data_IF_731771496011
#
_entry.id   IF_731771496011
#
_cell.length_a   1.000
_cell.length_b   1.000
_cell.length_c   1.000
_cell.angle_alpha   90.00
_cell.angle_beta   90.00
_cell.angle_gamma   90.00
#
_symmetry.space_group_name_H-M   'P 1'
#
loop_
_entity.id
_entity.type
_entity.pdbx_description
1 polymer ?
#
# COMPACT_ATOMS: atom_id res chain seq x y z
N UNK A 1 2.84 -26.37 -5.70
CA UNK A 1 1.72 -25.16 -5.54
C UNK A 1 2.00 -24.39 -3.84
N UNK A 2 2.62 -23.74 -4.56
CA UNK A 2 3.03 -22.13 -3.30
C UNK A 2 1.66 -22.23 -2.27
N UNK A 3 1.68 -22.58 -1.21
CA UNK A 3 1.40 -22.23 0.36
C UNK A 3 0.67 -20.54 0.24
N UNK A 4 -0.70 -20.12 0.26
CA UNK A 4 -0.86 -19.12 0.23
C UNK A 4 0.27 -18.79 1.63
N UNK A 5 0.66 -17.17 1.49
CA UNK A 5 0.71 -16.24 2.33
C UNK A 5 0.09 -16.95 3.50
N UNK A 6 0.90 -16.88 4.62
CA UNK A 6 0.08 -17.36 5.72
C UNK A 6 0.20 -16.37 6.64
N UNK A 7 -0.94 -15.32 6.72
CA UNK A 7 -0.96 -14.14 7.20
C UNK A 7 -0.98 -14.74 9.10
N UNK A 8 -1.06 -14.29 10.30
CA UNK A 8 -1.54 -14.49 11.29
C UNK A 8 -3.28 -14.84 11.50
N UNK A 9 -3.61 -16.13 10.96
CA UNK A 9 -4.70 -16.46 11.05
C UNK A 9 -4.86 -17.05 12.92
N UNK A 10 -5.87 -15.95 13.29
CA UNK A 10 -6.26 -15.82 14.71
C UNK A 10 -7.05 -16.65 15.35
N UNK A 11 -7.16 -17.77 15.60
CA UNK A 11 -8.79 -18.18 16.60
C UNK A 11 -9.18 -17.89 17.78
N UNK A 12 -8.25 -15.81 17.82
CA UNK A 12 -9.39 -16.06 18.94
C UNK A 12 -9.14 -13.99 18.97
N UNK A 13 -9.89 -13.18 19.64
CA UNK A 13 -10.33 -12.15 20.05
C UNK A 13 -9.00 -11.02 19.65
N UNK A 14 -7.87 -11.58 21.23
CA UNK A 14 -6.60 -10.86 21.57
C UNK A 14 -5.91 -11.47 20.05
N UNK A 15 -5.32 -12.18 19.75
CA UNK A 15 -4.89 -12.90 18.64
C UNK A 15 -4.56 -11.69 17.20
N UNK A 16 -5.91 -11.00 16.92
CA UNK A 16 -6.16 -10.66 16.21
C UNK A 16 -5.68 -9.27 15.74
N UNK A 17 -5.01 -8.31 16.72
CA UNK A 17 -4.47 -6.91 16.89
C UNK A 17 -3.69 -6.52 15.44
N UNK A 18 -2.72 -7.89 14.99
CA UNK A 18 -1.68 -7.22 13.54
C UNK A 18 -2.54 -8.11 12.76
N UNK A 19 -3.48 -8.62 12.26
CA UNK A 19 -3.85 -9.25 11.51
C UNK A 19 -4.70 -8.16 10.59
N UNK A 20 -4.82 -7.86 9.32
CA UNK A 20 -5.51 -6.95 8.67
C UNK A 20 -6.17 -8.16 6.98
N UNK A 21 -6.53 -9.23 7.28
CA UNK A 21 -6.76 -10.64 6.61
C UNK A 21 -8.32 -9.50 5.94
N UNK A 22 -8.84 -9.33 4.49
CA UNK A 22 -9.91 -9.20 3.61
C UNK A 22 -10.31 -8.03 4.04
N UNK A 23 -9.46 -6.66 4.50
CA UNK A 23 -9.79 -5.37 4.90
C UNK A 23 -9.04 -4.50 3.69
N UNK A 24 -9.33 -3.51 2.96
CA UNK A 24 -8.95 -3.05 2.05
C UNK A 24 -8.74 -1.84 2.46
N UNK A 25 -7.54 -1.26 2.57
CA UNK A 25 -6.79 -0.08 2.87
C UNK A 25 -6.69 1.07 1.75
N UNK A 26 -6.88 2.31 1.88
CA UNK A 26 -6.62 3.50 1.25
C UNK A 26 -5.65 4.06 1.71
N UNK A 27 -4.00 4.29 0.92
CA UNK A 27 -2.80 5.07 1.37
C UNK A 27 -2.70 5.80 0.29
N UNK A 28 -2.48 7.14 0.73
CA UNK A 28 -1.93 8.21 -0.09
C UNK A 28 -0.38 8.33 0.46
N UNK A 29 0.07 8.89 -0.45
CA UNK A 29 1.54 9.49 -0.68
C UNK A 29 2.16 7.79 -0.57
N UNK A 30 1.75 6.72 -1.26
CA UNK A 30 2.17 5.62 -1.29
C UNK A 30 3.18 4.80 -2.07
N UNK A 31 3.20 5.83 -3.36
CA UNK A 31 3.95 5.75 -4.81
C UNK A 31 5.80 5.15 -3.69
N UNK A 32 6.04 5.94 -2.60
CA UNK A 32 7.49 5.91 -2.40
C UNK A 32 7.36 6.27 -0.55
N UNK A 33 8.58 6.19 0.14
CA UNK A 33 8.69 6.63 1.63
C UNK A 33 7.73 5.55 2.54
N UNK A 34 7.50 6.79 3.37
CA UNK A 34 6.58 5.95 4.59
C UNK A 34 5.53 5.18 3.83
N UNK A 35 4.75 5.89 2.86
CA UNK A 35 3.43 5.48 2.48
C UNK A 35 3.53 4.13 1.94
N UNK A 36 4.70 3.77 0.93
CA UNK A 36 5.51 2.23 0.51
C UNK A 36 5.21 1.50 1.29
N UNK A 37 6.59 2.24 2.62
CA UNK A 37 6.44 0.87 4.33
C UNK A 37 5.37 0.20 4.26
N UNK A 38 4.06 1.57 4.87
CA UNK A 38 3.00 1.17 5.51
C UNK A 38 2.38 -0.05 4.23
N UNK A 39 2.35 0.49 2.77
CA UNK A 39 1.58 -0.55 1.55
C UNK A 39 2.17 -1.67 2.03
N UNK A 40 3.57 -2.34 2.21
CA UNK A 40 3.87 -3.60 1.88
C UNK A 40 3.26 -4.07 3.36
N UNK A 41 3.72 -3.41 4.48
CA UNK A 41 3.09 -3.92 5.80
C UNK A 41 1.87 -4.36 6.26
N UNK A 42 0.85 -3.93 5.65
CA UNK A 42 -0.80 -3.52 5.15
C UNK A 42 -0.75 -5.34 4.45
N UNK A 43 -0.04 -5.12 3.57
CA UNK A 43 -0.04 -6.33 2.60
C UNK A 43 0.24 -7.25 3.06
N UNK A 44 1.70 -7.78 4.37
CA UNK A 44 1.85 -8.45 4.84
C UNK A 44 1.12 -9.18 6.29
N UNK A 45 0.14 -8.59 6.40
CA UNK A 45 -1.06 -8.66 7.43
C UNK A 45 -1.75 -9.17 6.87
N UNK A 46 -2.23 -9.29 5.63
CA UNK A 46 -3.51 -9.15 4.54
C UNK A 46 -4.39 -8.96 4.11
N UNK A 47 -3.83 -7.21 4.27
CA UNK A 47 -4.77 -6.49 3.56
C UNK A 47 -4.52 -6.01 1.94
N UNK A 48 -5.84 -5.72 1.63
CA UNK A 48 -6.10 -5.10 0.42
C UNK A 48 -5.50 -3.75 0.39
N UNK A 49 -4.44 -3.63 -0.76
CA UNK A 49 -4.46 -1.89 -0.64
C UNK A 49 -4.43 -1.39 -2.04
N UNK A 50 -4.99 0.18 -1.93
CA UNK A 50 -5.05 0.95 -2.88
C UNK A 50 -3.77 1.90 -2.46
N UNK A 51 -2.78 2.13 -3.52
CA UNK A 51 -2.29 2.93 -3.72
C UNK A 51 -2.40 3.93 -4.21
N UNK A 52 -2.23 5.42 -4.02
CA UNK A 52 -3.12 6.52 -4.33
C UNK A 52 -1.68 7.53 -3.92
N UNK A 53 -1.41 8.18 -4.88
CA UNK A 53 -0.55 8.95 -5.25
C UNK A 53 -0.47 9.73 -6.76
N UNK A 54 0.33 11.11 -6.83
CA UNK A 54 0.09 11.84 -7.79
C UNK A 54 0.96 11.13 -9.28
N UNK A 55 1.46 9.79 -8.65
CA UNK A 55 2.56 9.09 -9.65
C UNK A 55 2.43 7.70 -9.23
N UNK A 56 2.00 6.57 -9.75
CA UNK A 56 2.64 5.12 -9.84
C UNK A 56 3.98 4.92 -9.37
N UNK A 57 5.02 4.89 -10.46
CA UNK A 57 6.30 5.18 -10.35
C UNK A 57 6.83 5.78 -8.92
N UNK A 58 8.05 5.36 -8.04
CA UNK A 58 8.43 5.80 -6.85
C UNK A 58 8.83 7.31 -7.45
N UNK A 59 9.67 8.13 -6.89
CA UNK A 59 10.39 9.31 -7.06
C UNK A 59 11.73 8.97 -7.14
N UNK A 60 12.65 8.73 -7.77
CA UNK A 60 14.15 8.30 -7.95
C UNK A 60 14.31 9.28 -6.74
N UNK A 61 15.41 8.67 -6.11
CA UNK A 61 15.36 9.14 -4.51
C UNK A 61 16.40 10.17 -4.45
N UNK A 62 17.31 11.05 -4.48
CA UNK A 62 18.07 11.67 -4.42
C UNK A 62 18.44 12.00 -2.98
N UNK A 63 17.38 12.49 -2.33
CA UNK A 63 17.38 12.43 -0.61
C UNK A 63 17.03 11.46 -0.10
N UNK A 64 16.75 10.37 -0.16
CA UNK A 64 16.73 9.49 1.16
C UNK A 64 17.77 8.47 0.78
N UNK A 65 18.59 8.39 0.06
CA UNK A 65 19.96 7.26 0.08
C UNK A 65 21.22 8.53 0.79
N UNK A 66 20.81 9.78 1.11
CA UNK A 66 21.87 10.41 1.72
C UNK A 66 21.28 9.98 2.98
N UNK A 67 19.90 10.15 3.46
CA UNK A 67 19.49 9.96 5.17
C UNK A 67 20.01 8.54 5.84
N UNK A 68 19.76 7.55 4.40
CA UNK A 68 19.60 6.02 5.17
C UNK A 68 20.83 5.73 5.14
N UNK A 69 21.66 5.84 5.71
CA UNK A 69 23.50 5.30 6.03
C UNK A 69 23.01 4.45 6.95
N UNK A 70 22.14 3.33 6.89
CA UNK A 70 22.27 2.80 7.97
C UNK A 70 22.07 1.13 6.76
N UNK A 71 22.97 0.06 7.12
CA UNK A 71 23.61 -0.52 6.59
C UNK A 71 22.48 -1.79 6.48
N UNK A 72 22.20 -2.57 5.69
CA UNK A 72 21.49 -3.84 5.09
C UNK A 72 20.19 -3.58 4.75
N UNK A 73 19.57 -2.65 3.89
CA UNK A 73 18.47 -2.91 3.57
C UNK A 73 18.73 -2.23 1.91
N UNK A 74 18.38 -3.27 0.86
CA UNK A 74 18.26 -3.43 -0.64
C UNK A 74 17.07 -3.07 -0.59
N UNK A 75 16.57 -1.08 -0.34
CA UNK A 75 15.55 -0.93 -0.60
C UNK A 75 14.92 -0.56 -1.99
N UNK A 76 14.38 -1.36 -2.92
CA UNK A 76 14.13 -1.32 -4.03
C UNK A 76 13.17 -0.18 -4.26
N UNK A 77 14.01 1.09 -4.93
CA UNK A 77 13.15 2.40 -4.92
C UNK A 77 12.79 2.65 -6.62
N UNK A 78 12.92 1.67 -7.27
CA UNK A 78 12.53 1.80 -8.53
C UNK A 78 10.98 1.19 -9.32
N UNK A 79 10.66 -0.63 -8.44
CA UNK A 79 9.45 -0.68 -8.80
C UNK A 79 8.56 -0.19 -8.21
N UNK A 80 7.32 0.18 -8.51
CA UNK A 80 6.08 0.32 -8.35
C UNK A 80 5.44 -0.33 -7.26
N UNK A 81 5.03 0.56 -6.32
CA UNK A 81 4.53 -0.18 -4.95
C UNK A 81 3.64 -1.22 -5.45
N UNK A 82 2.85 -1.01 -6.03
CA UNK A 82 1.39 -2.10 -6.28
C UNK A 82 2.35 -3.42 -7.02
N UNK A 83 3.33 -3.31 -7.95
CA UNK A 83 3.97 -4.49 -8.22
C UNK A 83 4.96 -5.39 -7.71
N UNK A 84 5.70 -4.50 -6.49
CA UNK A 84 6.44 -5.14 -5.41
C UNK A 84 5.21 -5.97 -4.71
N UNK A 85 4.03 -5.41 -4.00
CA UNK A 85 3.14 -5.80 -3.30
C UNK A 85 2.53 -7.27 -3.67
N UNK A 86 2.13 -6.94 -5.29
CA UNK A 86 1.46 -8.28 -6.27
C UNK A 86 2.39 -9.40 -6.32
N UNK A 87 3.53 -9.30 -6.51
CA UNK A 87 4.55 -10.20 -6.68
C UNK A 87 4.90 -10.79 -5.31
N UNK A 88 5.00 -9.99 -3.96
CA UNK A 88 5.33 -10.79 -2.85
C UNK A 88 4.35 -11.37 -2.17
N UNK A 89 2.85 -10.76 -1.91
CA UNK A 89 1.62 -10.81 -1.76
C UNK A 89 0.46 -11.03 -2.38
N UNK A 90 0.65 -12.20 -3.34
CA UNK A 90 -0.37 -12.07 -4.36
C UNK A 90 -1.83 -11.88 -3.70
N UNK A 91 -2.75 -12.29 -4.42
CA UNK A 91 -4.32 -12.42 -4.21
C UNK A 91 -4.29 -13.02 -3.63
N UNK A 92 -5.08 -14.06 -2.11
CA UNK A 92 -5.43 -14.97 -2.08
C UNK A 92 -6.39 -15.89 -1.86
N UNK A 93 -7.89 -15.11 -2.50
CA UNK A 93 -8.97 -15.62 -2.76
C UNK A 93 -9.39 -15.23 -4.15
N UNK A 94 -9.69 -16.29 -4.61
CA UNK A 94 -10.30 -16.72 -5.82
C UNK A 94 -11.11 -15.44 -6.55
N UNK A 95 -12.11 -14.84 -5.96
CA UNK A 95 -12.44 -13.20 -6.36
C UNK A 95 -11.97 -12.24 -6.48
N UNK A 96 -10.70 -12.01 -6.26
CA UNK A 96 -10.00 -10.83 -6.55
C UNK A 96 -8.72 -11.08 -6.75
N UNK A 97 -8.21 -10.31 -8.42
CA UNK A 97 -7.05 -10.77 -9.05
C UNK A 97 -5.87 -10.22 -8.52
N UNK A 98 -5.66 -8.96 -7.74
CA UNK A 98 -4.63 -8.70 -7.13
C UNK A 98 -5.20 -8.04 -5.49
N UNK A 99 -3.58 -8.51 -5.35
CA UNK A 99 -3.59 -7.61 -4.30
C UNK A 99 -3.43 -6.25 -3.67
N UNK A 100 -2.73 -5.38 -4.30
CA UNK A 100 -2.48 -4.04 -4.00
C UNK A 100 -3.20 -3.23 -5.78
N UNK A 101 -3.73 -2.34 -6.09
CA UNK A 101 -4.16 -1.36 -6.80
C UNK A 101 -3.85 0.02 -7.38
N UNK A 102 -3.13 0.61 -8.38
CA UNK A 102 -3.12 1.95 -8.08
C UNK A 102 -3.74 2.88 -8.11
N UNK A 103 -4.21 3.99 -8.07
CA UNK A 103 -4.88 4.75 -8.53
C UNK A 103 -4.34 6.24 -8.45
N UNK A 104 -4.49 7.20 -9.58
CA UNK A 104 -3.70 8.41 -9.16
C UNK A 104 -4.84 9.56 -8.48
N UNK A 105 -3.93 10.14 -7.46
CA UNK A 105 -4.96 10.84 -6.92
C UNK A 105 -4.14 12.31 -6.45
N UNK A 106 -4.73 13.29 -6.25
CA UNK A 106 -4.14 14.21 -5.88
C UNK A 106 -5.44 15.05 -4.71
N UNK A 107 -4.65 14.87 -3.53
CA UNK A 107 -5.22 15.11 -2.02
C UNK A 107 -5.76 16.51 -2.18
N UNK A 108 -5.73 17.08 -2.72
CA UNK A 108 -5.81 18.64 -2.66
C UNK A 108 -7.14 18.92 -3.19
N UNK A 109 -7.85 18.43 -4.35
CA UNK A 109 -8.39 17.93 -4.84
C UNK A 109 -9.86 16.95 -4.38
N UNK A 110 -11.13 17.81 -3.64
CA UNK A 110 -12.38 16.82 -3.50
C UNK A 110 -12.44 15.81 -4.02
N UNK A 111 -12.54 15.99 -5.54
CA UNK A 111 -13.20 15.30 -6.90
C UNK A 111 -12.23 14.22 -6.74
N UNK A 112 -11.08 14.40 -6.90
CA UNK A 112 -9.80 13.39 -7.16
C UNK A 112 -9.61 12.05 -5.92
N UNK A 113 -10.24 12.96 -4.59
CA UNK A 113 -10.25 11.98 -3.08
C UNK A 113 -11.31 11.10 -3.45
N UNK A 114 -12.69 11.71 -3.65
CA UNK A 114 -14.00 11.21 -4.10
C UNK A 114 -13.77 9.90 -5.18
N UNK A 115 -13.14 9.87 -6.16
CA UNK A 115 -12.98 9.47 -6.91
C UNK A 115 -11.77 7.88 -6.48
N UNK A 116 -10.76 8.56 -5.75
CA UNK A 116 -9.58 7.40 -4.93
C UNK A 116 -11.03 6.40 -3.90
N UNK A 117 -11.40 7.11 -3.51
CA UNK A 117 -12.47 6.36 -2.37
C UNK A 117 -13.51 5.10 -3.11
N UNK A 118 -13.65 5.80 -4.17
CA UNK A 118 -14.61 4.85 -5.08
C UNK A 118 -14.04 3.99 -5.99
N UNK A 119 -12.61 4.33 -6.36
CA UNK A 119 -12.33 3.05 -6.92
C UNK A 119 -11.69 2.04 -6.03
N UNK A 120 -11.54 2.49 -4.84
CA UNK A 120 -10.72 1.07 -3.72
C UNK A 120 -12.16 0.42 -3.56
N UNK A 121 -13.62 1.18 -3.75
CA UNK A 121 -14.92 0.39 -3.44
C UNK A 121 -15.10 -0.25 -4.84
N UNK A 122 -15.10 0.21 -5.95
CA UNK A 122 -14.93 -0.83 -6.90
C UNK A 122 -14.16 -2.16 -7.41
N UNK A 123 -13.07 -1.71 -6.75
CA UNK A 123 -11.81 -2.73 -7.27
C UNK A 123 -12.19 -3.90 -5.74
N UNK A 124 -12.15 -3.65 -4.84
CA UNK A 124 -12.34 -4.27 -3.90
C UNK A 124 -13.20 -4.26 -3.16
N UNK A 125 -14.62 -3.93 -3.02
CA UNK A 125 -15.71 -4.23 -3.13
C UNK A 125 -16.03 -3.31 -1.46
N UNK A 126 -15.27 -2.57 -1.52
CA UNK A 126 -15.21 -1.97 0.35
C UNK A 126 -13.92 -0.99 0.52
N UNK A 127 -14.36 -0.17 1.72
CA UNK A 127 -12.99 0.74 1.96
C UNK A 127 -12.78 0.45 3.76
N UNK A 128 -12.00 0.07 4.37
CA UNK A 128 -11.87 -0.40 5.99
C UNK A 128 -11.02 0.49 6.54
N UNK A 129 -9.57 0.92 6.09
CA UNK A 129 -8.88 1.73 6.47
C UNK A 129 -7.84 2.98 5.48
N UNK A 130 -8.22 3.86 5.90
CA UNK A 130 -7.93 5.16 5.57
C UNK A 130 -6.38 5.87 6.06
N UNK A 131 -5.14 6.18 5.39
CA UNK A 131 -4.32 6.22 5.64
C UNK A 131 -3.99 7.92 4.76
N UNK A 132 -4.01 8.84 5.56
CA UNK A 132 -3.76 10.06 5.28
C UNK A 132 -2.29 10.71 5.44
N UNK A 133 -1.02 9.81 4.73
CA UNK A 133 -0.06 9.91 4.58
C UNK A 133 0.93 10.83 3.64
N UNK A 134 -0.25 11.43 2.30
CA UNK A 134 0.22 12.24 1.11
C UNK A 134 0.96 13.39 2.03
N UNK A 135 2.35 13.95 1.29
CA UNK A 135 3.09 14.74 2.17
C UNK A 135 3.67 15.33 1.29
N UNK A 136 3.81 16.83 0.74
CA UNK A 136 4.85 17.32 -0.21
C UNK A 136 5.87 18.40 0.75
N UNK A 137 7.05 18.17 0.36
CA UNK A 137 8.15 18.83 0.43
C UNK A 137 8.17 19.47 -0.14
N UNK A 138 8.41 21.47 -0.01
CA UNK A 138 8.51 21.99 -1.04
C UNK A 138 10.09 22.57 0.21
N UNK A 139 11.15 22.69 -0.73
CA UNK A 139 12.69 23.79 0.03
C UNK A 139 12.63 24.99 -1.16
N UNK A 140 12.50 25.65 -0.47
CA UNK A 140 12.82 27.45 -1.31
C UNK A 140 14.72 27.06 -1.61
#
# INVERSE_FOLDING_TARGET
MSQPAQYPLANSPIGNIASLHNKVALITGASSGLGRCIAQAYAAAGAYVVSADLKETPAAAPVVESALKGEGSTQDFSTPTVELVNAQWPAADEGRKQRAAFVKVDVTDEESVRNAVRFAVDTFGRLDIMVNNAGMFSFD
#
